data_IF_032452073969
#
_entry.id   IF_032452073969
#
_cell.length_a   1.000
_cell.length_b   1.000
_cell.length_c   1.000
_cell.angle_alpha   90.00
_cell.angle_beta   90.00
_cell.angle_gamma   90.00
#
_symmetry.space_group_name_H-M   'P 1'
#
loop_
_entity.id
_entity.type
_entity.pdbx_description
1 polymer ?
#
# COMPACT_ATOMS: atom_id res chain seq x y z
N UNK A 1 7.86 5.56 -23.98
CA UNK A 1 6.74 5.44 -23.59
C UNK A 1 6.17 4.57 -22.33
N UNK A 2 5.62 5.17 -21.23
CA UNK A 2 5.45 3.69 -20.37
C UNK A 2 4.23 3.51 -20.58
N UNK A 3 3.58 2.13 -20.27
CA UNK A 3 2.18 1.55 -20.51
C UNK A 3 1.89 1.43 -18.98
N UNK A 4 0.83 1.20 -18.52
CA UNK A 4 0.82 0.97 -17.42
C UNK A 4 -0.78 0.20 -17.33
N UNK A 5 -0.81 -0.76 -16.83
CA UNK A 5 -1.93 -2.23 -16.94
C UNK A 5 -2.86 -1.04 -15.46
N UNK A 6 -4.44 -1.30 -15.81
CA UNK A 6 -5.07 -1.28 -14.11
C UNK A 6 -5.66 -2.08 -14.52
N UNK A 7 -5.77 -3.09 -13.34
CA UNK A 7 -7.18 -3.87 -13.35
C UNK A 7 -6.85 -4.79 -12.14
N UNK A 8 -7.93 -5.81 -11.87
CA UNK A 8 -7.96 -6.41 -10.70
C UNK A 8 -6.96 -8.15 -10.90
N UNK A 9 -6.60 -8.75 -9.87
CA UNK A 9 -5.17 -9.71 -9.97
C UNK A 9 -6.74 -11.21 -10.63
N UNK A 10 -7.67 -11.09 -10.53
CA UNK A 10 -8.35 -11.52 -12.04
C UNK A 10 -7.98 -11.34 -13.38
N UNK A 11 -8.19 -10.05 -13.77
CA UNK A 11 -7.22 -10.19 -14.63
C UNK A 11 -6.14 -10.09 -15.34
N UNK A 12 -5.58 -9.27 -14.27
CA UNK A 12 -3.41 -9.27 -14.29
C UNK A 12 -3.00 -10.30 -13.27
N UNK A 13 -2.85 -11.65 -13.35
CA UNK A 13 -2.62 -12.46 -12.78
C UNK A 13 -1.50 -12.30 -12.19
N UNK A 14 -0.80 -13.00 -11.06
CA UNK A 14 0.77 -12.32 -10.83
C UNK A 14 1.39 -13.63 -11.79
N UNK A 15 1.39 -14.37 -12.31
CA UNK A 15 1.72 -15.17 -13.65
C UNK A 15 2.11 -14.47 -14.86
N UNK A 16 1.12 -13.17 -14.86
CA UNK A 16 0.95 -12.04 -16.18
C UNK A 16 2.08 -11.08 -15.39
N UNK A 17 2.03 -10.67 -14.35
CA UNK A 17 3.00 -9.65 -13.69
C UNK A 17 4.25 -10.20 -13.87
N UNK A 18 4.48 -11.43 -13.89
CA UNK A 18 5.65 -12.12 -13.49
C UNK A 18 6.27 -11.88 -15.39
N UNK A 19 6.13 -12.49 -16.52
CA UNK A 19 5.85 -12.34 -17.37
C UNK A 19 5.89 -10.69 -18.41
N UNK A 20 5.33 -9.56 -17.73
CA UNK A 20 5.80 -8.24 -17.99
C UNK A 20 7.01 -7.80 -16.86
N UNK A 21 7.59 -8.53 -16.33
CA UNK A 21 8.94 -8.44 -15.47
C UNK A 21 10.04 -8.54 -16.34
N UNK A 22 9.56 -9.80 -16.94
CA UNK A 22 10.91 -10.38 -17.85
C UNK A 22 10.72 -9.70 -19.38
N UNK A 23 9.88 -9.23 -19.85
CA UNK A 23 9.81 -8.27 -20.72
C UNK A 23 10.55 -7.17 -20.61
N UNK A 24 10.48 -6.64 -19.37
CA UNK A 24 11.29 -5.53 -19.15
C UNK A 24 12.62 -5.51 -18.69
N UNK A 25 12.79 -6.66 -18.27
CA UNK A 25 14.25 -6.99 -18.37
C UNK A 25 15.02 -7.50 -19.59
N UNK A 26 14.56 -7.86 -20.74
CA UNK A 26 15.13 -8.19 -21.58
C UNK A 26 15.75 -6.66 -22.53
N UNK A 27 16.99 -6.99 -22.42
CA UNK A 27 18.03 -6.07 -23.09
C UNK A 27 17.86 -6.07 -24.34
N UNK A 28 17.12 -7.11 -25.10
CA UNK A 28 17.31 -6.88 -26.77
C UNK A 28 16.08 -6.28 -27.21
N UNK A 29 15.34 -6.04 -26.26
CA UNK A 29 13.77 -5.30 -26.47
C UNK A 29 13.51 -4.46 -25.35
N UNK A 30 13.99 -3.35 -25.06
CA UNK A 30 13.45 -2.56 -24.23
C UNK A 30 11.89 -2.61 -23.68
N UNK A 31 11.39 -2.84 -22.82
CA UNK A 31 10.08 -2.68 -23.12
C UNK A 31 9.67 -1.62 -21.38
N UNK A 32 8.39 -0.77 -21.49
CA UNK A 32 8.23 -0.24 -20.05
C UNK A 32 6.94 0.07 -19.60
N UNK A 33 7.11 -1.34 -18.92
CA UNK A 33 5.34 -1.93 -18.83
C UNK A 33 5.38 -1.70 -17.11
N UNK A 34 4.09 -0.87 -16.50
CA UNK A 34 4.26 -1.01 -15.23
C UNK A 34 2.81 -1.47 -14.97
N UNK A 35 2.02 -2.16 -13.98
CA UNK A 35 1.05 -2.48 -13.54
C UNK A 35 0.39 -1.49 -12.17
N UNK A 36 -0.98 -1.50 -11.87
CA UNK A 36 -1.96 -1.64 -10.69
C UNK A 36 -2.79 -2.37 -10.53
N UNK A 37 -2.70 -3.49 -9.74
CA UNK A 37 -3.88 -4.26 -9.67
C UNK A 37 -4.31 -4.42 -8.38
N UNK A 38 -5.64 -4.42 -8.39
CA UNK A 38 -6.12 -4.96 -6.25
C UNK A 38 -6.43 -6.50 -6.24
N UNK A 39 -6.75 -6.50 -5.27
CA UNK A 39 -6.17 -8.00 -4.07
C UNK A 39 -7.77 -7.98 -4.55
N UNK A 40 -8.45 -9.70 -4.50
CA UNK A 40 -9.13 -10.53 -4.50
C UNK A 40 -9.69 -10.69 -3.51
N UNK A 41 -11.11 -10.54 -3.08
CA UNK A 41 -11.59 -10.83 -1.43
C UNK A 41 -10.99 -12.20 -1.01
N UNK A 42 -10.31 -12.72 -0.61
CA UNK A 42 -9.35 -13.77 -0.04
C UNK A 42 -8.25 -13.36 0.55
N UNK A 43 -7.77 -12.71 -0.28
CA UNK A 43 -6.78 -11.83 0.36
C UNK A 43 -7.01 -10.70 0.92
N UNK A 44 -8.10 -10.09 0.81
CA UNK A 44 -8.17 -8.66 1.38
C UNK A 44 -9.00 -9.61 2.71
N UNK A 45 -9.63 -10.51 2.99
CA UNK A 45 -10.32 -10.97 4.19
C UNK A 45 -8.93 -11.37 5.04
N UNK A 46 -8.07 -11.99 4.45
CA UNK A 46 -6.82 -12.28 5.48
C UNK A 46 -5.98 -11.25 5.57
N UNK A 47 -5.84 -9.67 5.05
CA UNK A 47 -5.66 -8.89 5.63
C UNK A 47 -6.44 -8.27 7.10
N UNK A 48 -7.64 -8.38 6.98
CA UNK A 48 -9.02 -7.96 7.38
C UNK A 48 -8.96 -9.30 8.56
N UNK A 49 -8.43 -10.11 8.71
CA UNK A 49 -8.79 -10.88 9.67
C UNK A 49 -8.30 -10.52 11.20
N UNK A 50 -8.59 -10.67 12.43
CA UNK A 50 -7.99 -10.79 13.69
C UNK A 50 -7.00 -10.16 13.96
N UNK A 51 -5.99 -11.66 13.47
CA UNK A 51 -4.67 -11.30 13.47
C UNK A 51 -3.60 -11.19 12.29
N UNK A 52 -4.60 -10.61 11.15
CA UNK A 52 -4.09 -9.67 9.95
C UNK A 52 -3.71 -8.19 10.47
N UNK A 53 -2.49 -8.48 9.79
CA UNK A 53 -1.71 -6.57 9.75
C UNK A 53 -2.57 -5.30 9.04
N UNK A 54 -3.85 -5.57 8.88
CA UNK A 54 -4.86 -4.46 8.27
C UNK A 54 -5.86 -3.87 10.15
N UNK A 55 -5.39 -2.70 10.71
CA UNK A 55 -5.73 -2.02 11.13
C UNK A 55 -7.35 -1.66 11.22
N UNK A 56 -8.21 -2.47 11.02
CA UNK A 56 -9.47 -1.69 10.78
C UNK A 56 -9.75 -0.23 10.82
N UNK A 57 -9.73 0.25 12.67
CA UNK A 57 -10.06 1.24 13.02
C UNK A 57 -8.91 2.78 12.32
N UNK A 58 -7.82 2.32 11.08
CA UNK A 58 -7.50 3.15 10.56
C UNK A 58 -8.02 3.82 9.60
N UNK A 59 -9.47 3.15 8.97
CA UNK A 59 -10.23 3.54 8.09
C UNK A 59 -11.46 3.72 8.28
N UNK A 60 -11.74 3.52 9.52
CA UNK A 60 -13.04 4.59 10.31
C UNK A 60 -13.13 6.07 10.39
N UNK A 61 -11.98 6.83 9.75
CA UNK A 61 -11.53 8.13 9.93
C UNK A 61 -10.99 8.43 8.81
N UNK A 62 -11.08 9.66 7.98
CA UNK A 62 -10.24 9.99 7.17
C UNK A 62 -9.37 10.57 7.22
N UNK A 63 -8.36 10.50 8.01
CA UNK A 63 -7.07 11.34 8.41
C UNK A 63 -5.76 10.57 8.26
N UNK A 64 -5.77 11.29 6.57
CA UNK A 64 -4.29 11.16 6.16
C UNK A 64 -3.98 12.57 5.82
N UNK A 65 -3.04 13.04 5.75
CA UNK A 65 -2.15 14.08 5.15
C UNK A 65 -0.84 14.00 4.23
N UNK A 66 -1.30 14.09 3.13
CA UNK A 66 -0.02 14.77 2.21
C UNK A 66 1.21 15.51 2.40
N UNK A 67 2.25 15.49 2.69
CA UNK A 67 3.37 16.55 3.65
C UNK A 67 4.57 16.31 2.29
N UNK A 68 4.56 17.92 1.64
CA UNK A 68 6.04 17.60 0.79
C UNK A 68 6.97 18.29 2.01
N UNK A 69 8.19 18.41 1.96
CA UNK A 69 9.31 18.59 2.54
C UNK A 69 10.57 18.92 1.46
N UNK A 70 11.15 19.83 2.11
CA UNK A 70 12.55 20.46 1.34
C UNK A 70 13.57 19.32 1.43
N UNK A 71 13.27 18.63 2.23
CA UNK A 71 14.84 17.87 2.59
C UNK A 71 14.76 16.25 2.43
N UNK A 72 13.74 16.16 1.50
CA UNK A 72 12.77 15.00 0.90
C UNK A 72 12.30 15.20 -0.92
N UNK A 73 13.11 15.62 -1.47
CA UNK A 73 12.64 16.38 -2.94
C UNK A 73 11.87 14.86 -3.37
N UNK A 74 10.93 15.28 -3.85
CA UNK A 74 10.21 14.51 -5.08
C UNK A 74 9.78 12.65 -4.48
N UNK A 75 9.81 13.10 -2.87
CA UNK A 75 9.12 12.10 -1.89
C UNK A 75 7.43 12.64 -1.77
N UNK A 76 6.50 11.43 -1.38
CA UNK A 76 5.57 12.05 -1.27
C UNK A 76 5.08 11.35 0.45
N UNK A 77 5.37 12.05 1.00
CA UNK A 77 5.12 12.16 3.08
C UNK A 77 3.74 11.76 2.92
N UNK A 78 3.20 10.41 3.89
CA UNK A 78 1.79 10.67 4.16
C UNK A 78 1.92 10.17 5.54
N UNK A 79 1.56 11.14 6.16
CA UNK A 79 0.91 10.56 7.39
C UNK A 79 -0.36 10.63 7.57
N UNK A 80 -0.51 9.51 8.61
CA UNK A 80 -2.07 9.12 8.84
C UNK A 80 -1.89 9.38 10.65
N UNK A 81 -3.57 9.70 10.95
CA UNK A 81 -3.18 10.15 12.53
C UNK A 81 -3.55 8.44 12.72
N UNK A 82 -3.64 8.11 13.84
CA UNK A 82 -3.77 6.03 14.39
C UNK A 82 -4.30 7.04 15.69
N UNK A 83 -5.70 6.88 15.84
CA UNK A 83 -6.58 7.22 17.43
C UNK A 83 -6.28 5.83 18.28
N UNK A 84 -6.32 4.77 17.96
CA UNK A 84 -6.06 3.86 18.68
C UNK A 84 -4.76 3.78 19.76
N UNK A 85 -3.57 3.89 18.55
CA UNK A 85 -2.29 3.84 18.95
C UNK A 85 -2.02 5.42 20.42
N UNK A 86 -2.92 6.81 19.92
CA UNK A 86 -3.27 7.99 20.66
C UNK A 86 -3.46 7.40 22.26
N UNK A 87 -5.06 6.26 21.78
CA UNK A 87 -5.45 6.28 23.31
C UNK A 87 -4.97 5.18 24.03
N UNK A 88 -3.43 3.81 23.44
CA UNK A 88 -2.92 3.38 24.21
C UNK A 88 -1.74 3.80 25.04
N UNK A 89 -0.98 5.06 24.06
CA UNK A 89 -0.07 6.20 24.46
C UNK A 89 -0.66 6.50 25.65
N UNK A 90 -1.95 7.15 25.53
CA UNK A 90 -2.62 7.94 26.94
C UNK A 90 -2.79 6.97 28.12
N UNK A 91 -3.15 6.02 27.88
CA UNK A 91 -3.47 4.52 28.77
C UNK A 91 -1.76 4.44 29.79
N UNK A 92 -0.57 4.10 28.76
CA UNK A 92 0.12 3.69 29.25
C UNK A 92 1.19 4.89 29.82
N UNK A 93 0.61 6.01 29.57
CA UNK A 93 1.28 7.63 29.87
C UNK A 93 0.80 7.56 31.69
N UNK A 94 -0.78 7.33 31.59
CA UNK A 94 -1.68 7.10 32.93
C UNK A 94 -1.05 5.92 34.30
N UNK A 95 -0.88 4.80 33.34
CA UNK A 95 -0.06 3.74 34.06
C UNK A 95 1.40 3.88 34.92
N UNK A 96 1.91 5.28 34.09
CA UNK A 96 3.91 5.44 34.98
C UNK A 96 3.57 6.53 35.39
N UNK A 97 2.15 7.23 35.80
CA UNK A 97 2.51 8.18 36.84
C UNK A 97 2.05 7.74 38.49
#
# INVERSE_FOLDING_TARGET
TKLVLVGDRGMITTARIDALRKLNNNRKAPTDFDWITALRAPAIAALAADDGPLQMSLFDTQDLAEITHPDYPGERLIACRNPALADQRARKRSDLL
#
